data_IF_649855529296
#
_entry.id   IF_649855529296
#
_cell.length_a   1.000
_cell.length_b   1.000
_cell.length_c   1.000
_cell.angle_alpha   90.00
_cell.angle_beta   90.00
_cell.angle_gamma   90.00
#
_symmetry.space_group_name_H-M   'P 1'
#
loop_
_entity.id
_entity.type
_entity.pdbx_description
1 polymer ?
#
# COMPACT_ATOMS: atom_id res chain seq x y z
N UNK A 1 10.02 -18.00 5.78
CA UNK A 1 8.69 -18.28 6.19
C UNK A 1 8.03 -18.11 4.99
N UNK A 2 6.92 -18.96 4.94
CA UNK A 2 5.73 -18.81 3.67
C UNK A 2 5.03 -18.35 4.21
N UNK A 3 4.82 -16.72 3.34
CA UNK A 3 3.32 -15.79 3.58
C UNK A 3 2.05 -16.95 3.34
N UNK A 4 2.18 -17.67 2.77
CA UNK A 4 0.78 -18.62 2.49
C UNK A 4 0.47 -18.95 4.09
N UNK A 5 1.32 -20.13 4.63
CA UNK A 5 0.74 -20.32 5.80
C UNK A 5 0.48 -19.54 6.58
N UNK A 6 1.09 -18.29 7.26
CA UNK A 6 0.47 -17.02 7.96
C UNK A 6 -0.96 -16.60 7.68
N UNK A 7 -0.77 -16.29 6.37
CA UNK A 7 -2.14 -15.87 5.95
C UNK A 7 -3.76 -17.27 6.40
N UNK A 8 -2.93 -18.56 6.20
CA UNK A 8 -3.86 -19.75 6.55
C UNK A 8 -4.36 -20.04 7.56
N UNK A 9 -3.22 -19.62 8.66
CA UNK A 9 -3.61 -19.47 10.17
C UNK A 9 -4.60 -18.49 10.70
N UNK A 10 -4.18 -16.96 10.09
CA UNK A 10 -5.24 -16.27 10.81
C UNK A 10 -6.73 -16.63 10.06
N UNK A 11 -6.56 -16.84 9.07
CA UNK A 11 -7.75 -17.45 8.36
C UNK A 11 -8.84 -18.50 9.32
N UNK A 12 -7.69 -19.23 9.87
CA UNK A 12 -8.01 -20.32 10.65
C UNK A 12 -8.62 -20.00 12.41
N UNK A 13 -7.90 -19.19 12.36
CA UNK A 13 -7.94 -18.20 13.53
C UNK A 13 -9.39 -17.54 13.79
N UNK A 14 -9.14 -16.77 12.27
CA UNK A 14 -10.92 -15.69 11.95
C UNK A 14 -12.02 -16.82 12.24
N UNK A 15 -12.13 -17.94 11.45
CA UNK A 15 -13.51 -19.18 11.50
C UNK A 15 -13.83 -19.56 13.22
N UNK A 16 -12.80 -19.64 12.93
CA UNK A 16 -12.61 -20.73 14.91
C UNK A 16 -13.21 -18.80 16.12
N UNK A 17 -12.67 -17.63 15.68
CA UNK A 17 -13.38 -17.06 16.42
C UNK A 17 -15.29 -16.86 16.18
N UNK A 18 -15.04 -16.46 14.87
CA UNK A 18 -16.65 -16.29 14.51
C UNK A 18 -17.23 -17.76 14.61
N UNK A 19 -17.16 -18.74 14.64
CA UNK A 19 -17.88 -20.30 15.35
C UNK A 19 -17.87 -19.75 17.02
N UNK A 20 -17.09 -19.89 17.64
CA UNK A 20 -17.57 -19.45 19.43
C UNK A 20 -18.63 -18.46 19.45
N UNK A 21 -18.46 -17.34 18.70
CA UNK A 21 -19.51 -16.14 19.20
C UNK A 21 -20.97 -16.67 18.42
N UNK A 22 -21.02 -17.00 17.72
CA UNK A 22 -22.43 -17.52 16.57
C UNK A 22 -22.74 -16.10 15.86
N UNK A 23 -21.71 -15.52 15.10
CA UNK A 23 -21.71 -14.13 14.45
C UNK A 23 -22.19 -14.90 13.27
N UNK A 24 -22.98 -14.34 12.56
CA UNK A 24 -23.36 -14.64 10.96
C UNK A 24 -22.80 -13.61 10.14
N UNK A 25 -22.47 -14.24 9.31
CA UNK A 25 -21.82 -13.20 8.36
C UNK A 25 -22.71 -11.52 7.94
N UNK A 26 -22.13 -10.76 8.12
CA UNK A 26 -23.21 -9.46 7.66
C UNK A 26 -23.48 -9.27 6.26
N UNK A 27 -25.33 -9.56 5.77
CA UNK A 27 -25.19 -9.94 4.24
C UNK A 27 -25.87 -8.53 4.27
N UNK A 28 -25.52 -7.31 3.39
CA UNK A 28 -26.14 -6.06 3.61
C UNK A 28 -25.86 -5.27 4.23
N UNK A 29 -24.60 -5.18 5.31
CA UNK A 29 -24.43 -4.50 6.24
C UNK A 29 -24.35 -3.08 5.59
N UNK A 30 -25.35 -2.00 5.95
CA UNK A 30 -25.46 -0.72 5.57
C UNK A 30 -24.36 0.42 6.39
N UNK A 31 -23.98 1.77 6.07
CA UNK A 31 -22.82 2.31 7.21
C UNK A 31 -23.44 1.97 8.57
N UNK A 32 -24.38 1.98 9.09
CA UNK A 32 -24.82 2.38 10.09
C UNK A 32 -24.16 0.59 11.45
N UNK A 33 -24.39 -0.45 10.76
CA UNK A 33 -23.92 -1.58 11.47
C UNK A 33 -22.03 -1.48 10.88
N UNK A 34 -22.02 -0.91 10.08
CA UNK A 34 -20.25 -1.03 9.53
C UNK A 34 -19.56 -0.78 11.19
N UNK A 35 -20.04 0.93 11.71
CA UNK A 35 -19.70 1.92 12.15
C UNK A 35 -19.69 1.11 13.93
N UNK A 36 -20.98 0.35 13.93
CA UNK A 36 -21.54 -0.49 15.19
C UNK A 36 -20.22 -1.55 15.47
N UNK A 37 -20.26 -2.22 14.17
CA UNK A 37 -18.78 -3.41 14.37
C UNK A 37 -17.43 -2.65 14.82
N UNK A 38 -17.39 -1.72 14.21
CA UNK A 38 -16.14 -0.66 14.66
C UNK A 38 -16.04 -0.51 15.72
N UNK A 39 -16.99 -0.41 16.43
CA UNK A 39 -17.19 0.21 18.25
C UNK A 39 -17.08 -1.22 18.67
N UNK A 40 -17.47 -2.19 18.53
CA UNK A 40 -16.75 -3.96 18.78
C UNK A 40 -15.93 -4.13 18.98
N UNK A 41 -15.13 -3.77 17.55
CA UNK A 41 -14.08 -4.31 17.29
C UNK A 41 -12.90 -3.27 18.35
N UNK A 42 -13.25 -2.25 18.47
CA UNK A 42 -12.28 -1.12 19.40
C UNK A 42 -12.68 -1.66 21.03
N UNK A 43 -13.99 -2.07 21.75
CA UNK A 43 -14.30 -2.48 22.89
C UNK A 43 -13.34 -3.73 23.16
N UNK A 44 -13.68 -4.53 22.36
CA UNK A 44 -13.03 -6.00 22.69
C UNK A 44 -11.75 -6.41 23.22
N UNK A 45 -11.33 -7.14 23.83
CA UNK A 45 -9.99 -7.57 24.11
C UNK A 45 -9.54 -9.12 23.90
N UNK A 46 -10.44 -9.74 22.82
CA UNK A 46 -10.26 -11.19 22.39
C UNK A 46 -9.47 -11.07 21.21
N UNK A 47 -8.13 -11.47 21.13
CA UNK A 47 -7.68 -11.77 19.81
C UNK A 47 -8.04 -12.11 18.94
N UNK A 48 -8.70 -13.62 18.91
CA UNK A 48 -9.10 -14.57 18.12
C UNK A 48 -10.65 -13.80 17.24
N UNK A 49 -11.56 -13.08 18.43
CA UNK A 49 -12.55 -12.61 18.25
C UNK A 49 -12.65 -11.34 17.09
N UNK A 50 -11.47 -10.63 17.93
CA UNK A 50 -11.00 -9.20 16.89
C UNK A 50 -11.12 -9.33 15.36
N UNK A 51 -10.14 -10.64 15.10
CA UNK A 51 -9.57 -10.92 13.88
C UNK A 51 -10.60 -11.35 12.92
N UNK A 52 -12.15 -12.37 13.53
CA UNK A 52 -13.28 -12.23 12.98
C UNK A 52 -14.29 -11.29 12.58
N UNK A 53 -14.22 -10.21 13.38
CA UNK A 53 -14.99 -8.64 13.03
C UNK A 53 -14.37 -7.80 12.18
N UNK A 54 -12.83 -7.80 12.44
CA UNK A 54 -12.13 -6.92 11.09
C UNK A 54 -12.27 -7.50 9.88
N UNK A 55 -12.71 -8.93 9.85
CA UNK A 55 -12.73 -9.60 8.07
C UNK A 55 -14.41 -9.32 8.03
N UNK A 56 -15.04 -9.25 9.40
CA UNK A 56 -16.67 -8.77 8.44
C UNK A 56 -16.43 -7.17 8.41
N UNK A 57 -16.07 -6.51 8.95
CA UNK A 57 -16.11 -4.94 8.69
C UNK A 57 -15.05 -4.63 7.25
N UNK A 58 -14.09 -5.16 6.87
CA UNK A 58 -13.58 -5.52 5.56
C UNK A 58 -14.65 -6.12 4.45
N UNK A 59 -15.02 -7.11 4.66
CA UNK A 59 -16.08 -7.44 3.42
C UNK A 59 -17.02 -7.15 3.34
N UNK A 60 -17.67 -6.47 4.60
CA UNK A 60 -19.29 -5.29 4.35
C UNK A 60 -18.81 -4.05 3.47
N UNK A 61 -17.78 -3.60 3.87
CA UNK A 61 -16.98 -2.57 3.55
C UNK A 61 -17.11 -2.67 1.71
N UNK A 62 -16.31 -3.74 1.48
CA UNK A 62 -15.93 -4.03 -0.15
C UNK A 62 -17.28 -4.41 -1.16
N UNK A 63 -18.23 -4.74 -0.06
CA UNK A 63 -19.87 -4.98 -1.06
C UNK A 63 -20.84 -3.87 -1.00
N UNK A 64 -19.91 -2.39 -0.32
CA UNK A 64 -20.74 -1.40 -0.67
C UNK A 64 -20.57 -0.63 -2.15
N UNK A 65 -21.29 0.23 -2.53
CA UNK A 65 -21.50 1.25 -3.58
C UNK A 65 -20.38 2.38 -3.47
N UNK A 66 -19.32 2.88 -4.20
CA UNK A 66 -18.40 3.70 -4.20
C UNK A 66 -18.94 4.83 -3.15
N UNK A 67 -20.30 5.63 -3.55
CA UNK A 67 -20.50 6.24 -2.61
C UNK A 67 -21.14 6.08 -1.23
N UNK A 68 -21.65 4.70 -1.13
CA UNK A 68 -21.68 4.05 1.15
C UNK A 68 -20.04 4.15 1.32
N UNK A 69 -19.72 3.75 0.43
CA UNK A 69 -17.84 3.27 0.77
C UNK A 69 -17.49 4.93 1.66
N UNK A 70 -18.10 6.09 0.95
CA UNK A 70 -17.20 7.56 1.32
C UNK A 70 -17.93 7.86 2.88
N UNK A 71 -19.61 7.39 2.65
CA UNK A 71 -20.55 7.32 3.99
C UNK A 71 -19.43 6.82 5.19
N UNK A 72 -18.97 5.81 5.20
CA UNK A 72 -18.75 4.84 5.72
C UNK A 72 -17.16 5.26 6.64
N UNK A 73 -16.68 5.55 5.59
CA UNK A 73 -15.16 6.36 5.86
C UNK A 73 -15.46 7.63 6.35
N UNK A 74 -16.34 8.42 6.04
CA UNK A 74 -16.73 9.77 6.93
C UNK A 74 -17.28 9.84 8.10
N UNK A 75 -18.07 8.64 8.42
CA UNK A 75 -18.46 8.40 9.53
C UNK A 75 -17.17 7.85 11.00
N UNK A 76 -16.01 6.66 10.29
CA UNK A 76 -14.74 6.60 10.76
C UNK A 76 -13.99 7.65 11.30
N UNK A 77 -13.95 9.09 10.35
CA UNK A 77 -13.47 10.19 10.77
C UNK A 77 -14.00 10.87 11.70
N UNK A 78 -15.33 10.75 11.37
CA UNK A 78 -16.11 11.90 12.47
C UNK A 78 -15.83 11.14 14.63
N UNK A 79 -16.54 9.68 14.21
CA UNK A 79 -16.68 9.09 15.42
C UNK A 79 -15.55 8.49 16.18
N UNK A 80 -14.47 8.05 15.32
CA UNK A 80 -13.08 7.73 16.29
C UNK A 80 -12.16 8.84 16.59
N UNK A 81 -12.25 9.77 16.83
CA UNK A 81 -11.50 10.92 16.99
C UNK A 81 -10.50 10.37 18.40
N UNK A 82 -9.76 11.32 18.92
CA UNK A 82 -9.28 11.13 20.60
C UNK A 82 -10.17 11.22 21.29
N UNK A 83 -10.17 10.95 22.68
CA UNK A 83 -11.20 11.40 23.71
C UNK A 83 -10.99 13.08 24.24
N UNK A 84 -11.74 13.58 23.87
CA UNK A 84 -11.47 14.99 24.10
C UNK A 84 -11.53 15.72 25.33
N UNK A 85 -12.72 14.76 26.40
CA UNK A 85 -12.73 15.18 27.48
C UNK A 85 -11.29 14.51 28.18
N UNK A 86 -10.62 13.56 28.28
CA UNK A 86 -9.16 12.84 28.57
C UNK A 86 -8.35 13.91 27.99
N UNK A 87 -8.40 13.93 26.78
CA UNK A 87 -7.58 14.95 26.09
C UNK A 87 -7.21 16.18 26.79
N UNK A 88 -8.17 16.95 27.25
CA UNK A 88 -8.09 18.53 28.14
C UNK A 88 -7.89 18.09 29.44
N UNK A 89 -7.94 17.09 29.96
CA UNK A 89 -7.51 16.71 31.51
C UNK A 89 -6.21 16.72 31.57
N UNK A 90 -6.06 15.78 30.50
CA UNK A 90 -4.43 15.24 30.39
C UNK A 90 -3.52 17.13 29.88
N UNK A 91 -4.10 17.74 29.26
CA UNK A 91 -3.25 18.99 28.93
C UNK A 91 -3.35 19.83 30.05
N UNK A 92 -4.08 19.86 30.82
CA UNK A 92 -3.86 20.58 32.22
C UNK A 92 -3.55 19.94 32.84
N UNK A 93 -3.06 18.85 33.59
CA UNK A 93 -2.17 17.90 34.47
C UNK A 93 -0.98 17.87 33.47
N UNK A 94 -0.43 18.34 32.35
CA UNK A 94 0.93 18.45 31.54
C UNK A 94 1.45 19.91 32.17
N UNK A 95 0.31 20.98 31.81
CA UNK A 95 0.88 22.12 32.06
C UNK A 95 0.94 22.78 33.53
N UNK A 96 0.39 21.83 34.19
CA UNK A 96 0.41 22.28 35.58
C UNK A 96 1.34 21.57 36.28
N UNK A 97 2.14 20.34 35.92
CA UNK A 97 3.59 19.98 36.23
C UNK A 97 4.06 19.14 34.77
N UNK A 98 4.65 20.06 34.49
CA UNK A 98 5.47 19.69 33.30
C UNK A 98 6.72 18.34 33.70
N UNK A 99 6.41 16.86 32.80
CA UNK A 99 7.56 15.80 33.25
C UNK A 99 7.32 14.80 32.03
N UNK A 100 8.18 13.78 32.37
CA UNK A 100 7.85 12.58 31.27
C UNK A 100 6.76 11.87 32.03
N UNK A 101 6.46 11.95 32.78
CA UNK A 101 5.08 11.23 32.99
C UNK A 101 3.64 11.99 32.73
N UNK A 102 3.75 13.42 32.62
CA UNK A 102 2.34 13.84 32.43
C UNK A 102 2.59 14.31 30.34
N UNK A 103 3.49 14.04 30.26
CA UNK A 103 4.24 13.73 28.64
C UNK A 103 3.56 12.69 27.57
N UNK A 104 3.86 11.74 29.03
CA UNK A 104 3.44 10.38 28.24
C UNK A 104 2.19 10.28 28.29
N UNK A 105 1.58 10.73 29.19
CA UNK A 105 0.31 10.59 29.40
C UNK A 105 -0.60 11.52 28.17
N UNK A 106 -0.22 12.27 28.17
CA UNK A 106 -0.56 13.90 26.65
C UNK A 106 -0.84 12.76 25.98
N UNK A 107 0.74 12.06 25.33
CA UNK A 107 0.90 11.61 23.72
C UNK A 107 -0.37 10.61 23.91
N UNK A 108 -0.47 9.52 25.02
CA UNK A 108 -1.27 8.24 24.88
C UNK A 108 -2.73 8.64 24.53
N UNK A 109 -3.31 9.74 25.68
CA UNK A 109 -4.55 10.00 25.11
C UNK A 109 -4.67 11.18 24.34
N UNK A 110 -3.79 11.49 22.83
CA UNK A 110 -3.84 12.60 22.28
C UNK A 110 -3.94 11.73 21.11
N UNK A 111 -3.75 10.00 20.93
CA UNK A 111 -4.09 8.83 19.90
C UNK A 111 -5.54 8.96 19.59
N UNK A 112 -5.75 9.47 18.14
CA UNK A 112 -6.94 9.02 17.81
C UNK A 112 -7.61 7.41 17.98
N UNK A 113 -8.57 7.02 18.16
CA UNK A 113 -8.96 5.61 17.95
C UNK A 113 -9.38 4.99 16.60
N UNK A 114 -9.32 5.88 15.47
CA UNK A 114 -9.17 6.06 14.32
C UNK A 114 -7.75 5.01 13.79
N UNK A 115 -6.78 5.36 15.00
CA UNK A 115 -5.05 4.58 14.34
C UNK A 115 -5.74 3.26 14.51
N UNK A 116 -5.84 2.96 16.53
CA UNK A 116 -6.31 1.62 17.08
C UNK A 116 -7.07 1.22 15.81
N UNK A 117 -8.38 1.56 15.63
CA UNK A 117 -9.58 0.97 14.48
C UNK A 117 -8.87 0.32 13.36
N UNK A 118 -7.71 1.26 12.73
CA UNK A 118 -7.00 0.68 11.52
C UNK A 118 -6.07 -0.21 12.25
N UNK A 119 -5.06 -0.71 13.18
CA UNK A 119 -4.28 -1.49 13.43
C UNK A 119 -5.19 -2.65 13.62
N UNK A 120 -6.24 -2.59 14.36
CA UNK A 120 -7.10 -4.04 14.31
C UNK A 120 -7.59 -4.30 12.69
N UNK A 121 -8.51 -3.56 12.16
CA UNK A 121 -8.36 -3.86 10.88
C UNK A 121 -7.59 -4.83 10.18
N UNK A 122 -6.17 -4.32 10.37
CA UNK A 122 -4.92 -4.91 10.04
C UNK A 122 -4.56 -6.38 10.30
N UNK A 123 -5.45 -6.98 11.52
CA UNK A 123 -5.10 -8.23 11.92
C UNK A 123 -6.05 -9.13 11.11
N UNK A 124 -7.11 -8.88 10.01
CA UNK A 124 -7.56 -9.79 9.16
C UNK A 124 -7.07 -10.17 8.06
N UNK A 125 -6.90 -11.49 7.96
CA UNK A 125 -6.49 -12.47 6.49
C UNK A 125 -6.51 -10.91 5.43
N UNK A 126 -5.39 -10.46 4.58
CA UNK A 126 -5.88 -9.66 3.27
C UNK A 126 -5.81 -7.85 4.11
N UNK A 127 -5.97 -7.98 5.48
CA UNK A 127 -6.38 -6.45 6.19
C UNK A 127 -5.50 -5.55 5.20
N UNK A 128 -4.26 -5.58 5.19
CA UNK A 128 -2.96 -4.53 4.87
C UNK A 128 -3.38 -4.16 3.53
N UNK A 129 -3.55 -4.64 2.68
CA UNK A 129 -4.69 -4.39 1.04
C UNK A 129 -5.99 -4.18 0.93
N UNK A 130 -6.58 -4.49 1.61
CA UNK A 130 -7.78 -3.65 1.93
C UNK A 130 -8.13 -2.35 2.93
N UNK A 131 -6.97 -2.22 3.24
CA UNK A 131 -6.92 -0.69 3.92
C UNK A 131 -6.22 0.16 2.74
N UNK A 132 -5.00 -0.37 2.25
CA UNK A 132 -4.77 0.60 1.00
C UNK A 132 -5.95 0.66 -0.01
N UNK A 133 -6.48 -0.40 -0.85
CA UNK A 133 -8.04 0.35 -1.38
C UNK A 133 -8.78 1.01 -0.74
N UNK A 134 -9.14 0.81 1.15
CA UNK A 134 -10.26 2.01 1.59
C UNK A 134 -9.51 3.35 1.71
N UNK A 135 -8.15 3.16 1.87
CA UNK A 135 -7.42 4.78 1.68
C UNK A 135 -7.33 5.67 -0.05
N UNK A 136 -6.87 4.46 -0.78
CA UNK A 136 -7.59 4.69 -1.98
C UNK A 136 -9.01 5.77 -2.42
N UNK A 137 -9.99 4.80 -1.79
CA UNK A 137 -11.44 5.26 -1.95
C UNK A 137 -11.23 6.58 -1.00
N UNK A 138 -10.74 6.62 -0.22
CA UNK A 138 -10.98 8.33 0.64
C UNK A 138 -9.73 9.20 -0.15
N UNK A 139 -9.45 9.12 -1.23
CA UNK A 139 -8.08 9.98 -1.52
C UNK A 139 -9.54 10.13 -3.32
N UNK A 140 -9.77 9.15 -3.56
CA UNK A 140 -11.04 9.44 -4.54
C UNK A 140 -11.98 10.41 -4.46
N UNK A 141 -12.71 10.34 -2.84
CA UNK A 141 -13.57 11.12 -2.39
C UNK A 141 -12.90 13.02 -3.03
N UNK A 142 -11.71 13.06 -2.77
CA UNK A 142 -11.17 14.22 -2.28
C UNK A 142 -11.32 14.84 -0.82
N UNK A 143 -10.35 16.26 -0.67
CA UNK A 143 -10.17 16.82 0.67
C UNK A 143 -11.39 17.61 0.78
N UNK A 144 -12.21 17.41 2.48
CA UNK A 144 -13.36 18.19 2.09
C UNK A 144 -13.94 18.25 3.58
N UNK A 145 -13.58 17.56 4.46
CA UNK A 145 -13.46 18.29 6.22
C UNK A 145 -11.92 17.84 6.74
N UNK A 146 -12.03 18.66 7.66
CA UNK A 146 -10.82 18.72 8.62
C UNK A 146 -10.96 17.01 9.31
N UNK A 147 -11.95 16.62 9.87
CA UNK A 147 -11.95 15.26 9.71
C UNK A 147 -11.32 13.84 8.94
N UNK A 148 -11.73 14.15 7.92
CA UNK A 148 -11.48 13.15 6.59
C UNK A 148 -10.17 13.49 6.16
N UNK A 149 -9.59 14.76 6.58
CA UNK A 149 -7.82 15.00 6.27
C UNK A 149 -7.49 14.53 7.57
N UNK A 150 -7.75 14.30 9.08
CA UNK A 150 -7.48 13.96 9.66
C UNK A 150 -6.98 12.14 9.69
N UNK A 151 -8.30 11.69 9.18
CA UNK A 151 -7.85 9.80 8.99
C UNK A 151 -7.05 9.68 8.01
N UNK A 152 -7.20 10.60 7.26
CA UNK A 152 -5.82 10.20 5.65
C UNK A 152 -4.40 10.08 6.64
N UNK A 153 -4.52 11.46 7.37
CA UNK A 153 -2.90 11.45 8.04
C UNK A 153 -2.92 10.23 8.84
N UNK A 154 -3.84 9.76 9.66
CA UNK A 154 -3.66 8.72 10.56
C UNK A 154 -3.08 7.28 9.26
N UNK A 155 -3.96 7.24 8.13
CA UNK A 155 -3.12 6.19 7.11
C UNK A 155 -1.95 6.11 6.94
N UNK A 156 -1.34 7.41 6.29
CA UNK A 156 -0.63 7.85 6.29
C UNK A 156 0.84 7.69 7.45
N UNK A 157 0.56 8.14 8.96
CA UNK A 157 1.14 7.73 9.83
C UNK A 157 1.31 5.91 9.72
N UNK A 158 0.19 5.69 9.95
CA UNK A 158 0.52 4.18 10.08
C UNK A 158 1.26 3.09 9.05
N UNK A 159 0.51 3.84 7.63
CA UNK A 159 1.55 2.65 6.33
C UNK A 159 3.01 3.71 6.56
N UNK A 160 3.09 4.57 6.79
CA UNK A 160 4.55 4.60 7.27
C UNK A 160 5.74 4.00 7.93
N UNK A 161 5.15 3.20 8.95
CA UNK A 161 6.02 2.29 9.91
C UNK A 161 5.51 0.71 9.14
N UNK A 162 4.56 0.35 8.32
CA UNK A 162 4.19 -0.97 8.02
C UNK A 162 4.93 -0.70 6.86
N UNK A 163 5.29 0.20 5.91
CA UNK A 163 5.83 -0.01 4.52
C UNK A 163 7.05 0.24 4.90
N UNK A 164 7.79 -0.16 5.94
CA UNK A 164 9.58 0.26 6.25
C UNK A 164 10.31 -0.15 4.79
N UNK A 165 10.98 1.13 4.26
CA UNK A 165 11.65 0.81 3.45
C UNK A 165 12.95 -0.18 3.90
N UNK A 166 13.08 -0.88 4.96
CA UNK A 166 14.55 -1.39 4.94
C UNK A 166 14.01 -3.25 4.55
N UNK A 167 12.77 -3.00 4.19
CA UNK A 167 12.01 -4.54 4.06
C UNK A 167 11.23 -4.08 2.24
N UNK A 168 11.89 -3.44 1.96
CA UNK A 168 11.56 -3.38 0.05
C UNK A 168 12.40 -4.61 -0.18
N UNK A 169 12.20 -5.10 -1.44
CA UNK A 169 12.73 -6.33 -2.02
C UNK A 169 12.77 -5.96 -3.61
N UNK A 170 14.09 -5.92 -3.80
CA UNK A 170 14.32 -5.19 -5.50
C UNK A 170 14.44 -6.85 -6.34
N UNK A 171 13.59 -7.33 -7.13
CA UNK A 171 13.18 -8.08 -8.19
C UNK A 171 13.39 -7.92 -9.51
N UNK A 172 14.11 -8.49 -10.17
CA UNK A 172 13.82 -8.82 -11.75
C UNK A 172 13.03 -9.40 -12.42
N UNK A 173 12.21 -8.49 -12.69
CA UNK A 173 10.76 -9.19 -13.71
C UNK A 173 11.53 -9.16 -14.83
N UNK A 174 10.90 -10.43 -15.56
CA UNK A 174 11.03 -11.23 -17.09
C UNK A 174 9.77 -12.30 -17.14
N UNK A 175 9.88 -12.98 -18.18
CA UNK A 175 8.80 -13.74 -18.72
C UNK A 175 8.92 -14.93 -17.68
N UNK A 176 9.77 -15.29 -16.73
CA UNK A 176 9.90 -16.42 -15.98
C UNK A 176 9.24 -16.05 -15.03
N UNK A 177 8.54 -14.60 -14.01
CA UNK A 177 7.48 -13.79 -13.34
C UNK A 177 6.65 -14.68 -13.44
N UNK A 178 5.98 -15.05 -12.00
CA UNK A 178 4.81 -15.71 -11.96
C UNK A 178 3.51 -14.85 -12.70
N UNK A 179 2.28 -15.35 -13.75
CA UNK A 179 1.78 -14.67 -14.42
C UNK A 179 0.58 -13.38 -13.68
N UNK A 180 0.27 -14.29 -12.46
CA UNK A 180 -0.12 -12.89 -11.32
C UNK A 180 0.56 -12.05 -11.54
N UNK A 181 1.95 -11.99 -11.29
CA UNK A 181 2.86 -10.68 -11.23
C UNK A 181 2.82 -9.80 -12.36
N UNK A 182 3.07 -10.87 -13.15
CA UNK A 182 2.88 -9.95 -14.97
C UNK A 182 1.51 -9.11 -15.02
N UNK A 183 0.37 -10.29 -15.32
CA UNK A 183 -1.05 -9.49 -15.09
C UNK A 183 -1.37 -8.02 -14.45
N UNK A 184 -0.59 -8.16 -13.38
CA UNK A 184 -0.47 -6.39 -12.18
C UNK A 184 0.08 -5.66 -12.58
N UNK A 185 1.20 -6.05 -13.38
CA UNK A 185 2.09 -4.73 -14.36
C UNK A 185 1.77 -4.02 -15.50
N UNK A 186 0.80 -5.29 -16.30
CA UNK A 186 0.03 -4.65 -17.27
C UNK A 186 -1.74 -3.46 -17.04
N UNK A 187 -1.98 -3.95 -15.61
CA UNK A 187 -3.19 -3.12 -15.19
C UNK A 187 -2.11 -2.00 -14.22
N UNK A 188 -0.93 -1.55 -14.40
CA UNK A 188 -0.54 -0.60 -13.07
C UNK A 188 0.48 0.09 -14.26
N UNK A 189 0.71 -0.43 -15.53
CA UNK A 189 1.01 0.65 -16.13
C UNK A 189 0.58 2.03 -16.41
N UNK A 190 0.95 2.94 -15.67
CA UNK A 190 0.65 4.68 -15.82
C UNK A 190 1.19 5.40 -16.64
N UNK A 191 2.40 5.02 -17.15
CA UNK A 191 3.48 6.36 -18.25
C UNK A 191 3.29 5.55 -19.60
N UNK A 192 2.93 4.31 -19.99
CA UNK A 192 2.50 3.93 -21.57
C UNK A 192 2.28 2.64 -21.12
N UNK A 193 0.73 2.91 -21.09
CA UNK A 193 0.10 1.50 -21.36
C UNK A 193 0.01 0.73 -21.75
N UNK A 194 0.60 -0.49 -21.19
CA UNK A 194 0.42 -2.12 -22.07
C UNK A 194 -1.05 -2.26 -22.57
N UNK A 195 -0.83 -2.60 -23.72
CA UNK A 195 -2.42 -3.01 -24.25
C UNK A 195 -2.68 -4.66 -23.83
N UNK A 196 -1.72 -5.62 -23.97
CA UNK A 196 -1.78 -6.96 -23.98
C UNK A 196 -0.68 -7.45 -23.14
N UNK A 197 -0.69 -8.67 -23.42
CA UNK A 197 0.75 -9.65 -22.68
C UNK A 197 1.88 -9.69 -24.07
N UNK A 198 1.29 -9.71 -25.13
CA UNK A 198 2.54 -9.16 -26.35
C UNK A 198 3.14 -7.93 -26.38
N UNK A 199 2.59 -7.48 -25.74
CA UNK A 199 3.13 -6.11 -25.50
C UNK A 199 4.38 -6.04 -24.53
N UNK A 200 3.21 -6.37 -23.18
CA UNK A 200 4.52 -6.67 -22.36
C UNK A 200 6.08 -7.38 -22.65
N UNK A 201 5.41 -8.87 -23.41
CA UNK A 201 6.45 -9.53 -23.71
C UNK A 201 7.69 -8.55 -24.31
N UNK A 202 7.21 -7.40 -25.37
CA UNK A 202 8.11 -7.04 -25.90
C UNK A 202 8.73 -5.85 -25.49
N UNK A 203 8.47 -6.10 -24.12
CA UNK A 203 9.17 -5.06 -23.11
C UNK A 203 10.17 -6.14 -21.91
N UNK A 204 9.59 -7.23 -21.58
CA UNK A 204 10.50 -7.94 -21.05
C UNK A 204 11.50 -8.58 -21.67
N UNK A 205 11.21 -9.38 -22.79
CA UNK A 205 12.13 -10.91 -23.60
C UNK A 205 13.16 -10.09 -24.38
N UNK A 206 13.44 -8.99 -24.87
CA UNK A 206 14.68 -8.73 -25.71
C UNK A 206 15.36 -8.58 -24.36
N UNK A 207 17.04 -8.90 -25.10
CA UNK A 207 17.98 -9.24 -23.66
C UNK A 207 18.76 -7.11 -23.86
N UNK A 208 18.15 -6.23 -23.78
CA UNK A 208 18.59 -4.46 -23.90
C UNK A 208 17.21 -4.12 -23.51
N UNK A 209 16.15 -5.45 -22.67
CA UNK A 209 15.15 -4.72 -21.56
C UNK A 209 15.53 -4.98 -20.33
N UNK A 210 15.15 -4.07 -19.16
CA UNK A 210 14.90 -4.69 -18.01
C UNK A 210 13.76 -4.11 -17.01
N UNK A 211 13.36 -4.67 -16.79
CA UNK A 211 12.11 -4.12 -15.43
C UNK A 211 12.21 -4.99 -14.27
N UNK A 212 12.25 -3.90 -13.04
CA UNK A 212 12.65 -4.05 -11.84
C UNK A 212 11.25 -3.76 -11.13
N UNK A 213 11.07 -4.35 -10.01
CA UNK A 213 9.67 -3.68 -9.33
C UNK A 213 10.43 -4.20 -7.66
N UNK A 214 9.96 -3.44 -7.27
CA UNK A 214 9.81 -2.98 -5.21
C UNK A 214 8.86 -3.74 -4.99
N UNK A 215 9.24 -5.19 -4.04
CA UNK A 215 7.93 -5.76 -3.51
C UNK A 215 8.36 -5.60 -1.30
N UNK A 216 7.21 -5.55 -0.87
CA UNK A 216 6.89 -5.60 0.50
C UNK A 216 6.31 -7.06 1.39
N UNK A 217 7.28 -7.37 2.50
CA UNK A 217 6.29 -8.56 2.56
C UNK A 217 5.13 -8.23 2.74
N UNK A 218 4.07 -7.24 3.87
CA UNK A 218 2.60 -6.74 3.78
C UNK A 218 1.98 -6.75 2.86
N UNK A 219 2.71 -6.58 1.74
CA UNK A 219 1.60 -6.91 0.51
C UNK A 219 2.24 -7.78 -0.86
N UNK A 220 1.63 -9.07 -0.75
CA UNK A 220 2.14 -10.01 -1.15
C UNK A 220 1.91 -10.09 -2.87
N UNK A 221 3.13 -10.59 -3.70
CA UNK A 221 3.15 -10.62 -5.10
C UNK A 221 2.07 -9.50 -5.56
N UNK A 222 2.27 -8.03 -5.04
CA UNK A 222 2.16 -6.65 -5.36
C UNK A 222 3.50 -6.06 -5.58
N UNK A 223 3.65 -5.65 -6.49
CA UNK A 223 4.68 -4.36 -7.22
C UNK A 223 4.30 -3.70 -7.00
N UNK A 224 4.70 -2.93 -5.84
CA UNK A 224 4.70 -0.98 -5.33
C UNK A 224 5.02 -0.37 -5.99
N UNK A 225 6.30 -0.81 -6.69
CA UNK A 225 6.78 0.36 -7.61
C UNK A 225 7.89 -0.48 -8.73
N UNK A 226 7.53 -0.66 -9.78
CA UNK A 226 8.46 -0.71 -11.28
C UNK A 226 9.04 0.18 -12.10
N UNK A 227 10.23 0.00 -12.51
CA UNK A 227 11.05 0.32 -13.23
C UNK A 227 11.10 0.09 -14.77
N UNK A 228 10.92 0.60 -15.38
CA UNK A 228 11.52 0.23 -17.11
C UNK A 228 12.65 0.39 -17.51
N UNK A 229 13.84 -0.28 -17.85
CA UNK A 229 14.95 0.09 -18.40
C UNK A 229 15.51 -0.48 -19.94
N UNK A 230 15.64 0.85 -20.80
CA UNK A 230 16.02 0.22 -21.80
C UNK A 230 17.63 0.47 -21.58
N UNK A 231 18.35 -0.52 -21.93
CA UNK A 231 19.97 -0.73 -22.61
C UNK A 231 20.53 -0.45 -23.96
N UNK A 232 21.19 0.92 -24.07
CA UNK A 232 21.82 1.78 -25.00
C UNK A 232 22.93 2.20 -25.20
N UNK A 233 23.48 2.37 -26.72
CA UNK A 233 24.95 2.99 -26.65
C UNK A 233 25.03 4.70 -26.25
N UNK A 234 23.80 4.85 -26.45
CA UNK A 234 23.67 6.14 -26.62
C UNK A 234 22.88 6.94 -25.64
N UNK A 235 22.75 7.75 -24.96
CA UNK A 235 21.31 8.72 -24.05
C UNK A 235 20.23 8.94 -25.34
N UNK A 236 19.00 8.80 -25.56
CA UNK A 236 18.12 8.98 -26.47
C UNK A 236 17.65 10.31 -26.27
N UNK A 237 17.71 11.22 -26.84
CA UNK A 237 17.05 12.85 -27.14
C UNK A 237 15.36 12.76 -26.83
N UNK A 238 14.69 11.39 -27.01
CA UNK A 238 13.48 11.30 -27.07
C UNK A 238 12.72 9.88 -26.89
N UNK A 239 11.38 9.74 -25.97
CA UNK A 239 10.97 8.53 -25.88
C UNK A 239 10.39 7.46 -26.80
N UNK A 240 10.14 7.86 -27.97
CA UNK A 240 9.72 7.26 -29.13
C UNK A 240 10.68 6.19 -29.80
N UNK A 241 11.95 6.29 -29.84
CA UNK A 241 12.99 5.25 -30.25
C UNK A 241 13.36 4.65 -29.13
N UNK A 242 12.90 4.52 -28.02
CA UNK A 242 12.50 3.55 -26.85
C UNK A 242 12.16 2.82 -26.61
N UNK A 243 10.31 3.25 -27.38
CA UNK A 243 9.00 2.21 -27.68
C UNK A 243 9.25 2.01 -29.21
N UNK A 244 9.83 2.24 -29.90
CA UNK A 244 9.97 1.73 -31.28
C UNK A 244 9.77 0.71 -31.31
N UNK A 245 8.83 -0.55 -31.98
CA UNK A 245 8.73 -1.73 -32.01
C UNK A 245 9.57 -2.73 -32.86
N UNK A 246 9.80 -1.91 -34.19
CA UNK A 246 11.02 -1.86 -35.06
C UNK A 246 12.30 -1.49 -34.84
N UNK A 247 12.74 -1.70 -33.92
CA UNK A 247 14.44 -1.38 -33.40
C UNK A 247 14.81 -2.67 -32.94
N UNK A 248 16.08 -2.74 -33.62
CA UNK A 248 17.16 -3.75 -33.40
C UNK A 248 17.44 -3.99 -31.87
N UNK A 249 17.13 -5.12 -31.24
CA UNK A 249 17.70 -4.88 -29.92
C UNK A 249 19.49 -5.44 -29.86
N UNK A 250 20.15 -5.24 -28.57
CA UNK A 250 20.96 -5.04 -28.86
C UNK A 250 21.77 -5.86 -27.53
N UNK A 251 22.89 -6.53 -27.74
CA UNK A 251 23.02 -7.57 -26.06
C UNK A 251 23.46 -6.35 -25.17
N UNK A 252 23.49 -6.98 -23.82
CA UNK A 252 23.06 -6.40 -22.94
C UNK A 252 24.79 -5.90 -22.40
N UNK A 253 25.73 -6.87 -22.92
CA UNK A 253 27.30 -6.04 -23.03
C UNK A 253 27.69 -5.68 -23.62
N UNK A 254 26.91 -5.30 -24.42
CA UNK A 254 27.60 -3.83 -25.69
C UNK A 254 26.85 -3.18 -25.37
N UNK A 255 25.77 -2.82 -24.28
CA UNK A 255 25.09 -1.22 -23.95
C UNK A 255 26.12 -0.62 -22.95
N UNK A 256 26.12 0.95 -23.26
CA UNK A 256 26.88 1.89 -22.85
C UNK A 256 26.40 2.36 -21.12
N UNK A 257 24.25 2.55 -21.59
CA UNK A 257 24.00 3.25 -21.16
C UNK A 257 22.96 2.34 -20.21
N UNK A 258 22.12 2.49 -19.27
CA UNK A 258 21.03 2.33 -19.11
C UNK A 258 19.93 3.42 -18.82
N UNK A 259 18.96 3.64 -19.60
CA UNK A 259 18.06 4.34 -19.48
C UNK A 259 16.52 4.23 -19.08
N UNK A 260 16.35 5.04 -17.84
CA UNK A 260 15.09 4.68 -17.10
C UNK A 260 13.89 5.34 -17.54
N UNK A 261 13.23 4.52 -18.00
CA UNK A 261 12.03 5.30 -19.12
C UNK A 261 10.60 5.27 -18.69
N UNK A 262 10.41 4.39 -17.56
CA UNK A 262 9.32 4.59 -17.06
C UNK A 262 9.17 4.06 -15.44
N UNK A 263 8.73 4.79 -14.47
CA UNK A 263 8.64 4.83 -13.18
C UNK A 263 7.55 4.34 -12.66
N UNK A 264 6.51 3.49 -12.29
CA UNK A 264 5.23 3.83 -11.98
C UNK A 264 4.86 3.58 -10.39
N UNK A 265 4.67 3.84 -9.80
CA UNK A 265 3.75 3.91 -8.43
C UNK A 265 2.43 3.40 -8.28
N UNK A 266 2.36 1.86 -8.09
CA UNK A 266 0.95 1.48 -8.60
C UNK A 266 -0.44 1.02 -8.05
N UNK A 267 0.24 1.36 -6.39
CA UNK A 267 -0.91 1.84 -5.37
C UNK A 267 -0.65 3.01 -5.14
N UNK A 268 -2.15 3.70 -5.53
CA UNK A 268 -2.85 5.18 -5.27
C UNK A 268 -2.92 5.33 -3.61
N UNK A 269 -3.28 4.28 -2.82
CA UNK A 269 -3.27 4.11 -1.30
C UNK A 269 -2.26 4.33 -0.86
N UNK A 270 -1.23 4.18 -1.48
CA UNK A 270 0.17 4.74 -0.57
C UNK A 270 1.22 5.79 -1.31
N UNK A 271 -0.15 6.78 -1.92
CA UNK A 271 0.71 7.81 -2.19
C UNK A 271 1.02 8.76 -0.91
N UNK A 272 1.95 9.45 -0.97
CA UNK A 272 2.70 10.35 0.05
C UNK A 272 3.02 9.41 1.07
N UNK A 273 3.01 7.99 1.52
CA UNK A 273 3.88 7.26 2.10
C UNK A 273 5.66 7.08 1.12
N UNK A 274 6.85 7.50 2.05
CA UNK A 274 8.24 7.62 1.36
C UNK A 274 8.94 6.33 1.75
N UNK A 275 9.14 5.69 0.43
CA UNK A 275 9.75 4.89 0.68
C UNK A 275 11.77 4.75 0.06
N UNK A 276 11.64 6.27 0.78
CA UNK A 276 13.13 6.78 0.52
C UNK A 276 13.54 7.20 -1.04
N UNK A 277 14.47 7.90 -1.08
CA UNK A 277 15.08 8.55 -2.25
C UNK A 277 16.18 7.55 -3.13
N UNK A 278 16.48 6.50 -2.55
CA UNK A 278 17.27 5.86 -3.12
C UNK A 278 17.19 4.75 -4.13
N UNK A 279 15.46 4.36 -4.62
CA UNK A 279 15.01 3.04 -5.24
C UNK A 279 15.88 3.25 -6.27
N UNK A 280 16.38 4.56 -7.19
CA UNK A 280 16.75 4.04 -8.77
C UNK A 280 18.74 3.54 -8.50
N UNK A 281 19.31 4.39 -7.11
CA UNK A 281 20.11 3.55 -6.55
C UNK A 281 20.75 2.63 -6.21
N UNK A 282 19.60 1.52 -5.89
CA UNK A 282 19.64 -0.13 -5.75
C UNK A 282 19.77 -0.70 -7.37
N UNK A 283 19.12 -0.06 -8.23
CA UNK A 283 18.99 -0.58 -9.23
C UNK A 283 20.40 -0.33 -10.34
N UNK A 284 20.60 0.62 -9.61
CA UNK A 284 22.25 0.83 -10.71
C UNK A 284 23.68 0.25 -9.69
N UNK A 285 23.18 -0.82 -8.12
CA UNK A 285 24.26 -1.29 -7.43
C UNK A 285 25.14 -2.29 -8.63
N UNK A 286 26.49 -3.04 -8.15
CA UNK A 286 27.33 -3.60 -8.93
C UNK A 286 26.38 -5.41 -8.96
N UNK A 287 26.25 -5.24 -8.06
CA UNK A 287 25.40 -6.42 -7.80
C UNK A 287 24.05 -6.73 -7.64
N UNK A 288 23.59 -5.43 -8.34
CA UNK A 288 22.08 -5.22 -8.79
C UNK A 288 22.30 -4.64 -10.44
N UNK A 289 22.67 -6.26 -11.11
CA UNK A 289 22.30 -6.66 -12.91
C UNK A 289 22.91 -5.35 -13.61
N UNK A 290 23.23 -4.04 -13.21
CA UNK A 290 23.46 -2.98 -14.52
C UNK A 290 24.82 -2.32 -13.70
N UNK A 291 25.93 -2.85 -14.75
CA UNK A 291 27.21 -1.48 -14.38
C UNK A 291 27.56 -0.45 -15.33
N UNK A 292 26.44 0.17 -15.46
CA UNK A 292 26.61 0.95 -16.47
C UNK A 292 26.05 2.65 -15.95
N UNK A 293 27.02 3.38 -17.29
CA UNK A 293 26.84 5.22 -16.80
C UNK A 293 25.11 5.16 -16.87
N UNK A 294 24.73 6.05 -15.75
CA UNK A 294 23.24 6.18 -15.71
C UNK A 294 23.00 7.52 -15.71
N UNK A 295 21.78 7.73 -16.67
CA UNK A 295 21.17 9.51 -16.47
C UNK A 295 19.90 9.11 -16.36
N UNK A 296 19.32 9.87 -15.18
CA UNK A 296 17.52 9.94 -14.96
C UNK A 296 16.98 10.44 -15.76
N UNK A 297 15.60 10.68 -16.51
CA UNK A 297 14.93 11.57 -16.93
C UNK A 297 13.88 11.51 -15.82
N UNK A 298 13.62 12.78 -15.26
CA UNK A 298 11.91 12.62 -14.49
C UNK A 298 10.98 13.23 -16.05
N UNK A 299 9.80 12.53 -15.97
CA UNK A 299 8.93 12.91 -16.74
C UNK A 299 7.91 13.89 -16.22
N UNK A 300 8.39 15.44 -16.07
CA UNK A 300 7.13 16.41 -15.78
C UNK A 300 5.94 15.97 -16.34
N UNK A 301 4.98 16.40 -15.64
CA UNK A 301 3.50 16.32 -16.30
C UNK A 301 3.31 16.56 -17.49
#
# INVERSE_FOLDING_TARGET
MNVSFLSDLMQTVAERGRALMGLRRPMGAGRAEILRLADDLLSRRGEASGVAVAGDILAAYDALAPSERREVLIGFAERFGPNMSRLVEAAKAFTENPGLATAGDLHAVSEPRRQELIRRLNLAPGGTLALVRMREDLLAGGKGSPAVDALDRDFVHLFSSWFNRGFLVLRRIDWSTPANILEKIIHYEAVHTIADWNELRARLDPPDRRLYAFFHPALVDEPLIFVEVALMNNIPGAIAPVLAAARMPIAAADARTAVFYSISNTQRGLTGVSFGHFLIKQVLRPDGQLSLRSRSYRGEP
#
